data_IF_839725798725
#
_entry.id   IF_839725798725
#
_cell.length_a   1.000
_cell.length_b   1.000
_cell.length_c   1.000
_cell.angle_alpha   90.00
_cell.angle_beta   90.00
_cell.angle_gamma   90.00
#
_symmetry.space_group_name_H-M   'P 1'
#
loop_
_entity.id
_entity.type
_entity.pdbx_description
1 polymer ?
#
# COMPACT_ATOMS: atom_id res chain seq x y z
N UNK A 1 5.88 14.72 -14.63
CA UNK A 1 6.88 13.50 -13.99
C UNK A 1 6.91 12.72 -15.32
N UNK A 2 5.98 11.84 -15.62
CA UNK A 2 6.38 10.12 -16.24
C UNK A 2 6.46 11.04 -18.20
N UNK A 3 5.65 11.57 -18.34
CA UNK A 3 5.61 12.50 -19.83
C UNK A 3 7.42 13.45 -20.21
N UNK A 4 7.68 13.86 -19.02
CA UNK A 4 8.82 14.43 -19.12
C UNK A 4 10.10 13.81 -19.69
N UNK A 5 9.86 12.80 -18.79
CA UNK A 5 11.34 11.84 -18.50
C UNK A 5 10.96 10.53 -19.63
N UNK A 6 10.22 10.24 -20.50
CA UNK A 6 9.93 9.51 -21.21
C UNK A 6 10.72 9.68 -22.52
N UNK A 7 11.22 10.69 -22.97
CA UNK A 7 12.18 10.69 -23.98
C UNK A 7 14.09 10.14 -23.23
N UNK A 8 14.02 10.06 -22.32
CA UNK A 8 15.19 9.43 -21.75
C UNK A 8 15.03 7.97 -20.87
N UNK A 9 13.87 7.88 -21.89
CA UNK A 9 13.88 5.38 -21.55
C UNK A 9 13.01 5.78 -20.19
N UNK A 10 12.64 6.47 -19.35
CA UNK A 10 12.72 6.47 -17.82
C UNK A 10 11.06 6.21 -17.53
N UNK A 11 10.28 5.33 -16.46
CA UNK A 11 8.95 4.97 -16.37
C UNK A 11 8.87 5.42 -15.47
N UNK A 12 8.00 6.22 -14.74
CA UNK A 12 7.63 6.41 -13.57
C UNK A 12 5.82 5.99 -13.06
N UNK A 13 5.88 5.58 -11.96
CA UNK A 13 4.46 4.39 -11.82
C UNK A 13 4.71 4.66 -10.33
N UNK A 14 3.05 4.47 -9.46
CA UNK A 14 3.17 4.89 -8.08
C UNK A 14 2.76 3.74 -7.49
N UNK A 15 2.40 3.47 -6.63
CA UNK A 15 2.38 2.15 -5.71
C UNK A 15 1.42 2.70 -4.56
N UNK A 16 0.07 2.81 -4.52
CA UNK A 16 -1.04 3.60 -3.68
C UNK A 16 -1.37 2.52 -2.51
N UNK A 17 -0.83 1.66 -1.21
CA UNK A 17 -1.23 1.40 -1.17
C UNK A 17 -2.21 1.88 0.17
N UNK A 18 -3.49 1.49 0.87
CA UNK A 18 -4.26 1.51 2.08
C UNK A 18 -3.34 0.92 3.24
N UNK A 19 -3.90 0.13 3.98
CA UNK A 19 -3.46 0.04 5.25
C UNK A 19 -2.49 -1.25 4.90
N UNK A 20 -1.12 -1.11 5.32
CA UNK A 20 0.06 -1.73 5.26
C UNK A 20 0.40 -2.02 6.99
N UNK A 21 0.49 -3.78 7.25
CA UNK A 21 1.12 -3.79 8.56
C UNK A 21 2.48 -3.25 8.54
N UNK A 22 2.71 -2.08 9.74
CA UNK A 22 4.29 -1.51 9.85
C UNK A 22 4.42 -1.01 11.29
N UNK A 23 5.73 -0.65 11.65
CA UNK A 23 5.31 -0.58 12.73
C UNK A 23 4.69 0.80 13.31
N UNK A 24 4.96 1.70 12.31
CA UNK A 24 4.11 3.01 12.43
C UNK A 24 2.54 2.74 12.78
N UNK A 25 2.28 2.02 11.87
CA UNK A 25 0.26 1.81 11.16
C UNK A 25 0.09 0.52 12.74
N UNK A 26 0.74 -0.15 13.21
CA UNK A 26 0.66 -1.48 14.14
C UNK A 26 -0.34 -0.68 16.10
N UNK A 27 -0.12 0.53 16.16
CA UNK A 27 -0.75 1.30 16.94
C UNK A 27 -2.35 1.41 16.60
N UNK A 28 -2.41 1.66 15.67
CA UNK A 28 -3.37 2.32 14.82
C UNK A 28 -4.83 0.71 14.32
N UNK A 29 -4.16 -0.10 14.29
CA UNK A 29 -4.35 -1.52 13.97
C UNK A 29 -4.83 -2.33 15.39
N UNK A 30 -4.59 -1.88 16.24
CA UNK A 30 -4.93 -2.43 17.58
C UNK A 30 -5.90 -2.08 18.26
N UNK A 31 -6.83 -0.97 17.95
CA UNK A 31 -7.87 -0.37 17.98
C UNK A 31 -8.96 -1.36 17.62
N UNK A 32 -9.41 -2.45 17.96
CA UNK A 32 -10.75 -3.00 17.76
C UNK A 32 -11.70 -2.54 16.83
N UNK A 33 -12.10 -1.06 17.32
CA UNK A 33 -13.00 -0.22 16.28
C UNK A 33 -13.05 0.10 15.00
N UNK A 34 -11.68 0.25 15.19
CA UNK A 34 -11.16 1.23 13.83
C UNK A 34 -10.83 0.03 13.02
N UNK A 35 -9.69 -0.97 13.77
CA UNK A 35 -9.51 -2.75 12.99
C UNK A 35 -11.12 -2.94 12.20
N UNK A 36 -12.16 -2.93 13.01
CA UNK A 36 -13.41 -3.38 12.54
C UNK A 36 -14.06 -2.58 11.39
N UNK A 37 -14.05 -1.32 11.53
CA UNK A 37 -14.35 -0.27 10.68
C UNK A 37 -13.54 0.00 9.00
N UNK A 38 -12.58 -0.73 9.18
CA UNK A 38 -11.51 -0.39 8.45
C UNK A 38 -11.79 -1.68 7.02
N UNK A 39 -11.43 -2.91 7.92
CA UNK A 39 -11.63 -4.40 7.30
C UNK A 39 -12.95 -4.34 6.78
N UNK A 40 -14.67 -3.52 7.04
CA UNK A 40 -15.17 -4.27 6.28
C UNK A 40 -15.60 -3.27 5.02
N UNK A 41 -14.15 -2.17 4.93
CA UNK A 41 -14.38 -1.44 3.53
C UNK A 41 -13.65 -1.95 3.01
N UNK A 42 -12.34 -3.02 3.35
CA UNK A 42 -11.51 -3.71 2.29
C UNK A 42 -12.15 -4.96 1.61
N UNK A 43 -12.22 -5.47 0.59
CA UNK A 43 -13.23 -6.72 0.13
C UNK A 43 -12.39 -7.79 0.56
N UNK A 44 -10.84 -7.65 0.53
CA UNK A 44 -10.04 -8.64 0.71
C UNK A 44 -10.24 -9.28 1.98
N UNK A 45 -10.50 -8.47 3.22
CA UNK A 45 -11.17 -8.68 4.29
C UNK A 45 -10.07 -8.69 5.53
N UNK A 46 -8.43 -8.26 4.94
CA UNK A 46 -7.10 -8.47 5.21
C UNK A 46 -6.83 -7.09 5.23
N UNK A 47 -5.73 -6.61 6.07
CA UNK A 47 -3.95 -5.26 5.83
C UNK A 47 -3.54 -6.12 4.87
N UNK A 48 -2.84 -5.50 4.39
CA UNK A 48 -1.62 -5.80 3.14
C UNK A 48 -0.34 -5.90 4.34
N UNK A 49 0.59 -6.70 3.67
CA UNK A 49 1.57 -6.63 4.32
C UNK A 49 2.80 -6.09 3.62
N UNK A 50 4.05 -5.80 4.31
CA UNK A 50 5.44 -5.31 3.76
C UNK A 50 5.49 -5.60 2.64
N UNK A 51 5.92 -7.21 2.53
CA UNK A 51 6.50 -8.29 1.39
C UNK A 51 5.26 -7.64 0.46
N UNK A 52 3.74 -7.51 0.11
CA UNK A 52 3.31 -7.32 -0.95
C UNK A 52 3.24 -6.19 -1.65
N UNK A 53 3.57 -4.90 -1.23
CA UNK A 53 4.09 -4.07 -1.33
C UNK A 53 5.69 -3.85 -2.09
N UNK A 54 6.53 -4.60 -1.38
CA UNK A 54 7.74 -4.47 -2.37
C UNK A 54 8.08 -5.75 -3.27
N UNK A 55 7.19 -6.58 -2.93
CA UNK A 55 6.68 -7.37 -4.45
C UNK A 55 5.97 -7.02 -5.54
N UNK A 56 5.14 -6.01 -5.44
CA UNK A 56 4.61 -4.79 -6.38
C UNK A 56 5.64 -4.14 -7.12
N UNK A 57 6.36 -3.53 -6.10
CA UNK A 57 7.50 -2.33 -6.70
C UNK A 57 8.15 -3.08 -7.53
N UNK A 58 8.76 -4.60 -6.81
CA UNK A 58 9.90 -5.12 -7.53
C UNK A 58 9.26 -5.83 -9.24
N UNK A 59 8.13 -5.86 -9.07
CA UNK A 59 7.43 -5.75 -10.83
C UNK A 59 7.42 -4.75 -11.73
N UNK A 60 7.44 -3.31 -11.11
CA UNK A 60 7.57 -2.62 -12.39
C UNK A 60 9.04 -1.84 -12.11
#
# INVERSE_FOLDING_TARGET
MAVDLAKYNIRVNTVAPTFVVTPMTKKFLKNQKFRKETLNNIPLGRFAEMSEIASTVFFF
#
